data_IF_456384737831
#
_entry.id   IF_456384737831
#
_cell.length_a   1.000
_cell.length_b   1.000
_cell.length_c   1.000
_cell.angle_alpha   90.00
_cell.angle_beta   90.00
_cell.angle_gamma   90.00
#
_symmetry.space_group_name_H-M   'P 1'
#
loop_
_entity.id
_entity.type
_entity.pdbx_description
1 polymer ?
#
# COMPACT_ATOMS: atom_id res chain seq x y z
N UNK A 1 6.31 1.47 -1.87
CA UNK A 1 7.19 2.47 -0.88
C UNK A 1 7.17 2.35 1.02
N UNK A 2 6.70 2.85 1.58
CA UNK A 2 6.85 2.71 2.96
C UNK A 2 6.27 1.42 3.03
N UNK A 3 5.31 0.71 2.57
CA UNK A 3 4.72 -0.44 2.84
C UNK A 3 5.93 -1.78 2.64
N UNK A 4 7.06 -1.66 1.46
CA UNK A 4 7.26 -2.56 0.98
C UNK A 4 9.13 -2.79 1.97
N UNK A 5 9.30 -1.08 3.01
CA UNK A 5 10.29 -1.26 4.10
C UNK A 5 9.91 -1.90 5.35
N UNK A 6 8.36 -1.17 5.66
CA UNK A 6 7.80 -1.99 6.83
C UNK A 6 6.54 -1.73 6.82
N UNK A 7 5.81 -3.06 6.45
CA UNK A 7 4.32 -3.22 6.41
C UNK A 7 3.72 -2.91 7.94
N UNK A 8 4.29 -2.91 9.01
CA UNK A 8 3.94 -2.21 10.63
C UNK A 8 3.78 -0.74 10.41
N UNK A 9 4.69 -0.07 9.54
CA UNK A 9 4.65 1.59 9.14
C UNK A 9 3.02 1.91 9.39
N UNK A 10 1.95 1.18 9.26
CA UNK A 10 0.65 1.58 8.83
C UNK A 10 -0.40 1.25 10.17
N UNK A 11 0.30 0.67 10.79
CA UNK A 11 -0.40 0.90 12.45
C UNK A 11 0.49 2.01 13.20
N UNK A 12 1.10 2.71 12.61
CA UNK A 12 1.29 4.18 13.35
C UNK A 12 0.55 5.25 13.11
N UNK A 13 -0.74 4.90 12.25
CA UNK A 13 -1.65 5.65 12.29
C UNK A 13 -3.06 5.40 12.17
N UNK A 14 -3.01 3.94 11.89
CA UNK A 14 -4.40 2.83 12.25
C UNK A 14 -3.92 1.66 13.04
N UNK A 15 -3.87 2.04 14.48
CA UNK A 15 -3.18 0.79 15.37
C UNK A 15 -4.37 -0.65 15.45
N UNK A 16 -5.24 -0.22 15.26
CA UNK A 16 -6.44 -1.61 15.02
C UNK A 16 -6.28 -2.64 13.57
N UNK A 17 -5.34 -1.93 12.66
CA UNK A 17 -5.22 -2.32 11.21
C UNK A 17 -4.42 -3.89 11.08
N UNK A 18 -5.54 -4.48 10.20
CA UNK A 18 -5.09 -6.03 10.82
C UNK A 18 -3.86 -5.88 9.81
N UNK A 19 -2.81 -6.84 9.44
CA UNK A 19 -1.31 -6.53 8.91
C UNK A 19 -1.06 -8.03 8.05
N UNK A 20 -0.45 -8.27 7.47
CA UNK A 20 0.25 -9.61 6.64
C UNK A 20 0.42 -10.12 8.56
N UNK A 21 1.05 -11.36 8.37
CA UNK A 21 2.09 -11.82 9.28
C UNK A 21 2.47 -13.29 8.73
N UNK A 22 3.70 -13.31 8.30
CA UNK A 22 4.93 -12.75 9.04
C UNK A 22 5.13 -10.84 8.24
N UNK A 23 5.35 -10.24 8.92
CA UNK A 23 5.76 -8.38 8.59
C UNK A 23 6.98 -8.79 6.99
N UNK A 24 6.57 -8.07 6.10
CA UNK A 24 7.29 -7.53 5.08
C UNK A 24 8.40 -6.16 5.49
N UNK A 25 9.43 -6.45 5.27
CA UNK A 25 9.85 -5.68 5.93
C UNK A 25 11.75 -5.47 4.87
N UNK A 26 11.74 -5.37 3.91
CA UNK A 26 12.85 -5.48 2.80
C UNK A 26 12.78 -3.76 2.17
N UNK A 27 13.34 -2.95 2.99
CA UNK A 27 13.61 -1.34 2.38
C UNK A 27 14.00 -1.39 1.11
N UNK A 28 15.62 -2.56 1.11
CA UNK A 28 16.47 -2.55 0.26
C UNK A 28 15.59 -2.96 -1.36
N UNK A 29 14.48 -3.26 -1.64
CA UNK A 29 13.55 -3.86 -2.73
C UNK A 29 13.02 -2.14 -3.12
N UNK A 30 12.61 -1.44 -2.38
CA UNK A 30 12.06 0.02 -2.80
C UNK A 30 13.36 0.91 -3.06
N UNK A 31 14.53 0.76 -2.60
CA UNK A 31 15.96 1.15 -3.01
C UNK A 31 16.50 0.87 -4.39
N UNK A 32 16.40 -0.37 -4.77
CA UNK A 32 16.11 -0.85 -6.31
C UNK A 32 15.20 0.16 -6.82
N UNK A 33 14.34 -0.39 -6.85
CA UNK A 33 12.90 0.24 -7.64
C UNK A 33 13.49 1.79 -8.17
N UNK A 34 13.85 2.61 -7.03
CA UNK A 34 14.36 3.79 -6.94
C UNK A 34 15.48 3.88 -7.83
N UNK A 35 16.26 3.52 -8.11
CA UNK A 35 17.74 3.32 -8.54
C UNK A 35 17.44 3.23 -10.25
N UNK A 36 16.92 2.16 -10.63
CA UNK A 36 15.88 1.86 -11.78
C UNK A 36 15.50 2.62 -12.18
N UNK A 37 14.53 3.12 -11.34
CA UNK A 37 13.47 4.81 -11.82
C UNK A 37 14.46 5.77 -12.16
N UNK A 38 15.42 5.95 -11.32
CA UNK A 38 16.81 6.91 -12.00
C UNK A 38 17.43 6.35 -13.12
N UNK A 39 17.52 5.77 -13.08
CA UNK A 39 18.60 5.16 -14.24
C UNK A 39 17.73 5.16 -15.49
N UNK A 40 16.60 4.76 -15.62
CA UNK A 40 15.51 4.68 -16.93
C UNK A 40 15.11 6.30 -17.50
N UNK A 41 14.77 7.02 -16.60
CA UNK A 41 14.61 8.27 -16.42
C UNK A 41 15.77 9.13 -17.21
N UNK A 42 17.17 8.64 -16.76
CA UNK A 42 18.30 9.16 -17.07
C UNK A 42 18.50 8.99 -18.48
N UNK A 43 18.43 7.42 -19.05
CA UNK A 43 18.59 7.05 -20.60
C UNK A 43 17.60 7.63 -21.39
N UNK A 44 16.38 7.76 -20.87
CA UNK A 44 15.28 8.55 -21.76
C UNK A 44 15.42 10.14 -21.97
N UNK A 45 15.67 10.93 -20.90
CA UNK A 45 15.95 12.30 -21.00
C UNK A 45 17.06 13.18 -20.92
N UNK A 46 18.21 12.13 -20.77
CA UNK A 46 20.12 12.61 -20.58
C UNK A 46 20.35 13.33 -19.57
N UNK A 47 19.45 12.90 -18.20
CA UNK A 47 19.78 14.48 -17.04
C UNK A 47 19.35 13.32 -15.70
N UNK A 48 19.83 13.77 -14.66
CA UNK A 48 19.04 13.38 -13.20
C UNK A 48 17.95 13.93 -13.35
N UNK A 49 17.26 12.74 -12.47
CA UNK A 49 15.75 13.06 -11.89
C UNK A 49 15.80 14.12 -11.02
N UNK A 50 15.62 15.79 -10.32
CA UNK A 50 15.48 15.96 -9.07
C UNK A 50 14.70 15.78 -8.56
N UNK A 51 13.30 15.69 -8.92
CA UNK A 51 11.71 15.26 -7.95
C UNK A 51 11.73 13.85 -8.06
N UNK A 52 10.81 13.38 -7.09
CA UNK A 52 10.21 12.31 -6.83
C UNK A 52 8.92 12.78 -6.60
N UNK A 53 7.88 11.56 -7.57
CA UNK A 53 6.89 11.25 -7.48
C UNK A 53 6.35 9.74 -6.95
N UNK A 54 6.23 9.66 -5.61
CA UNK A 54 6.00 8.84 -4.52
C UNK A 54 4.99 7.88 -5.45
N UNK A 55 4.80 6.56 -5.36
CA UNK A 55 3.55 6.00 -5.69
C UNK A 55 2.10 5.84 -4.29
N UNK A 56 1.74 6.30 -4.75
CA UNK A 56 0.01 6.70 -3.97
C UNK A 56 0.67 8.55 -2.86
N UNK A 57 1.39 8.87 -3.44
CA UNK A 57 1.87 9.90 -2.78
C UNK A 57 2.39 9.55 -1.52
N UNK A 58 2.53 8.49 -1.13
CA UNK A 58 2.43 7.45 -0.46
C UNK A 58 4.39 8.06 0.55
N UNK A 59 4.72 8.51 2.20
CA UNK A 59 5.74 8.86 2.61
C UNK A 59 5.48 7.89 4.03
N UNK A 60 6.97 8.20 4.43
CA UNK A 60 7.72 7.09 5.66
C UNK A 60 8.85 8.19 5.99
N UNK A 61 9.37 8.19 7.06
CA UNK A 61 10.58 8.52 7.54
C UNK A 61 11.53 7.85 6.92
N UNK A 62 11.15 5.98 6.80
CA UNK A 62 12.79 5.46 6.45
C UNK A 62 12.42 5.82 4.82
N UNK A 63 11.46 5.53 4.11
CA UNK A 63 11.42 6.22 2.70
C UNK A 63 11.81 7.73 2.32
N UNK A 64 11.88 8.61 3.44
CA UNK A 64 12.81 10.00 3.56
C UNK A 64 13.89 10.07 3.05
N UNK A 65 14.59 8.66 3.51
CA UNK A 65 16.33 8.72 4.40
C UNK A 65 16.78 8.56 2.97
N UNK A 66 16.22 7.02 1.99
CA UNK A 66 16.56 6.46 1.12
C UNK A 66 16.13 7.29 -0.06
N UNK A 67 15.41 8.38 -0.48
CA UNK A 67 14.57 9.09 -1.02
C UNK A 67 16.23 10.07 -0.98
N UNK A 68 16.62 10.62 0.16
CA UNK A 68 17.49 11.48 -0.04
C UNK A 68 19.13 10.79 0.04
N UNK A 69 19.03 9.60 0.01
CA UNK A 69 20.35 8.92 -0.56
C UNK A 69 20.63 8.85 -1.72
N UNK A 70 19.65 8.74 -2.55
CA UNK A 70 19.33 8.50 -3.88
C UNK A 70 19.71 9.82 -4.64
N UNK A 71 19.89 11.31 -3.50
CA UNK A 71 20.18 12.40 -4.48
C UNK A 71 18.81 12.86 -5.12
N UNK A 72 17.36 12.82 -4.62
CA UNK A 72 16.22 13.65 -4.86
C UNK A 72 16.69 15.04 -4.14
N UNK A 73 16.17 15.54 -4.50
CA UNK A 73 15.82 17.34 -4.09
C UNK A 73 14.50 17.47 -3.42
N UNK A 74 13.65 16.62 -4.28
CA UNK A 74 12.38 17.24 -3.76
C UNK A 74 10.77 16.16 -4.07
N UNK A 75 10.17 16.40 -3.01
CA UNK A 75 8.99 15.06 -3.24
C UNK A 75 7.53 15.65 -3.21
N UNK A 76 6.67 14.76 -3.83
CA UNK A 76 5.18 15.11 -3.32
C UNK A 76 4.49 14.57 -2.26
N UNK A 77 3.86 15.30 -1.45
CA UNK A 77 3.05 14.25 -0.63
C UNK A 77 1.62 14.94 -0.27
N UNK A 78 0.40 13.92 0.39
CA UNK A 78 -0.89 14.33 -0.12
C UNK A 78 -0.63 15.37 1.21
N UNK A 79 -1.70 16.86 1.48
CA UNK A 79 -1.91 17.80 2.62
C UNK A 79 -2.65 17.05 3.54
N UNK A 80 -3.16 15.88 3.39
CA UNK A 80 -3.60 15.28 4.74
C UNK A 80 -2.57 14.79 5.68
N UNK A 81 -1.16 14.11 5.19
CA UNK A 81 -0.17 14.12 5.60
C UNK A 81 0.61 15.11 6.33
N UNK A 82 0.69 16.35 5.72
CA UNK A 82 0.93 17.49 6.65
C UNK A 82 0.48 17.81 7.61
N UNK A 83 -1.04 17.97 7.68
CA UNK A 83 -2.07 18.41 8.38
C UNK A 83 -2.03 17.04 9.86
N UNK A 84 -1.78 15.92 9.58
CA UNK A 84 -1.19 15.47 10.98
C UNK A 84 0.05 15.49 11.26
N UNK A 85 1.15 15.76 10.14
CA UNK A 85 2.49 15.73 11.01
C UNK A 85 2.38 17.41 11.48
N UNK A 86 1.92 18.56 11.08
CA UNK A 86 2.05 19.56 11.94
C UNK A 86 0.98 19.56 13.48
N UNK A 87 0.30 18.83 13.33
CA UNK A 87 -0.68 19.12 14.69
C UNK A 87 -1.23 20.34 15.22
N UNK A 88 -1.79 20.87 14.22
CA UNK A 88 -1.72 22.16 14.20
C UNK A 88 -3.07 22.59 14.30
N UNK A 89 -3.90 23.51 14.64
CA UNK A 89 -5.54 24.03 14.42
C UNK A 89 -5.06 25.54 13.89
N UNK A 90 -4.45 25.70 13.23
CA UNK A 90 -3.91 27.05 12.35
C UNK A 90 -4.66 26.33 11.21
N UNK A 91 -5.54 27.87 10.30
CA UNK A 91 -6.16 27.98 9.22
C UNK A 91 -5.46 27.09 8.11
N UNK A 92 -5.83 26.09 7.17
CA UNK A 92 -5.30 25.28 5.84
C UNK A 92 -4.62 26.29 5.21
N UNK A 93 -4.96 28.10 5.24
CA UNK A 93 -4.30 28.84 4.52
C UNK A 93 -3.21 29.05 4.73
N UNK A 94 -2.58 28.84 6.45
CA UNK A 94 -1.41 29.30 6.91
C UNK A 94 -0.22 28.18 6.40
N UNK A 95 -0.74 26.80 6.58
CA UNK A 95 0.20 25.70 6.53
C UNK A 95 0.43 25.30 4.89
N UNK A 96 -0.78 24.81 4.19
CA UNK A 96 -0.78 24.36 2.87
C UNK A 96 -0.21 25.70 1.82
N UNK A 97 0.38 25.16 0.89
CA UNK A 97 0.73 25.98 -0.32
C UNK A 97 2.00 26.40 -0.13
N UNK A 98 2.82 25.80 1.26
CA UNK A 98 4.59 26.58 1.30
C UNK A 98 5.22 25.32 1.14
N UNK A 99 6.33 25.32 0.46
CA UNK A 99 7.86 23.81 0.15
C UNK A 99 7.98 24.27 2.01
N UNK A 100 8.35 22.84 2.46
CA UNK A 100 8.92 22.42 3.54
C UNK A 100 10.28 22.04 3.32
N UNK A 101 10.92 22.04 4.38
CA UNK A 101 12.27 21.74 4.85
C UNK A 101 12.54 20.43 5.53
N UNK A 102 12.43 19.60 5.04
CA UNK A 102 12.98 17.86 5.58
C UNK A 102 14.00 17.19 5.87
N UNK A 103 14.84 17.78 7.39
CA UNK A 103 15.84 17.23 7.12
C UNK A 103 16.15 15.74 7.38
N UNK A 104 17.08 15.08 6.72
CA UNK A 104 17.53 13.58 6.77
C UNK A 104 19.08 13.67 7.26
N UNK A 105 19.64 12.18 7.63
CA UNK A 105 20.83 12.11 7.25
C UNK A 105 21.31 12.04 6.55
N UNK A 106 21.10 12.19 5.92
CA UNK A 106 22.08 12.28 3.96
C UNK A 106 21.92 13.46 3.07
N UNK A 107 21.10 14.38 3.66
CA UNK A 107 20.61 15.96 3.28
C UNK A 107 19.48 16.05 3.31
N UNK A 108 19.10 17.58 2.91
CA UNK A 108 17.63 17.74 3.33
C UNK A 108 17.16 17.52 1.78
N UNK A 109 15.36 17.49 2.15
CA UNK A 109 14.49 17.04 1.49
C UNK A 109 13.60 18.60 1.31
N UNK A 110 13.16 19.33 -0.09
CA UNK A 110 12.31 20.29 -0.32
C UNK A 110 11.06 19.19 -0.53
N UNK A 111 9.82 19.45 0.87
CA UNK A 111 8.44 19.09 0.24
C UNK A 111 7.53 19.81 -0.05
N UNK A 112 6.80 19.45 -1.74
CA UNK A 112 5.76 20.30 -1.72
C UNK A 112 4.09 19.15 -1.21
N UNK A 113 3.28 20.20 -1.15
CA UNK A 113 1.92 19.23 -0.78
C UNK A 113 0.95 19.71 -1.64
N UNK A 114 0.14 18.71 -2.31
CA UNK A 114 -0.40 18.38 -2.96
C UNK A 114 -2.06 19.20 -1.94
N UNK A 115 -2.36 20.35 -3.01
CA UNK A 115 -3.91 20.89 -2.77
C UNK A 115 -5.22 19.92 -3.19
N UNK A 116 -5.27 19.10 -2.53
CA UNK A 116 -6.50 17.65 -2.19
C UNK A 116 -7.34 18.87 -3.07
N UNK A 117 -8.32 19.78 -2.70
CA UNK A 117 -9.52 20.30 -3.09
C UNK A 117 -9.33 20.70 -4.40
N UNK A 118 -8.04 21.24 -5.21
CA UNK A 118 -8.16 21.59 -6.35
C UNK A 118 -8.11 20.79 -7.22
N UNK A 119 -7.15 19.83 -6.65
CA UNK A 119 -6.25 18.15 -7.59
C UNK A 119 -7.66 17.08 -7.59
N UNK A 120 -8.50 17.28 -7.11
CA UNK A 120 -9.97 16.84 -6.92
C UNK A 120 -11.17 17.17 -7.59
N UNK A 121 -10.75 18.36 -7.68
CA UNK A 121 -12.23 18.82 -8.68
C UNK A 121 -11.58 19.17 -10.12
N UNK A 122 -10.36 19.12 -10.12
CA UNK A 122 -10.12 18.66 -11.60
C UNK A 122 -10.12 16.87 -12.24
N UNK A 123 -9.63 16.75 -11.21
CA UNK A 123 -9.95 14.71 -11.15
C UNK A 123 -11.26 14.20 -11.17
N UNK A 124 -12.36 14.60 -10.36
CA UNK A 124 -13.85 14.46 -10.33
C UNK A 124 -14.85 14.93 -10.52
N UNK A 125 -14.51 16.64 -10.59
CA UNK A 125 -15.45 17.21 -11.27
C UNK A 125 -16.00 18.42 -11.92
N UNK A 126 -14.68 18.82 -12.85
CA UNK A 126 -14.77 19.51 -13.93
C UNK A 126 -14.93 19.09 -15.53
N UNK A 127 -14.81 17.67 -15.26
CA UNK A 127 -15.11 17.36 -16.76
C UNK A 127 -16.81 17.15 -17.15
N UNK A 128 -17.57 17.56 -15.96
CA UNK A 128 -19.16 17.66 -16.50
C UNK A 128 -19.45 19.01 -16.77
N UNK A 129 -18.70 20.22 -16.57
CA UNK A 129 -18.58 21.47 -16.28
C UNK A 129 -18.36 21.86 -18.05
N UNK A 130 -18.36 22.87 -18.50
CA UNK A 130 -18.25 23.54 -19.97
C UNK A 130 -16.53 23.74 -19.66
N UNK A 131 -15.75 23.72 -20.53
CA UNK A 131 -14.10 23.50 -20.31
C UNK A 131 -14.27 25.03 -19.94
N UNK A 132 -15.02 26.42 -20.40
CA UNK A 132 -14.69 27.52 -19.74
C UNK A 132 -14.97 27.87 -18.17
N UNK A 133 -16.57 27.63 -17.39
CA UNK A 133 -16.74 27.20 -16.41
C UNK A 133 -15.53 26.31 -15.62
N UNK A 134 -15.02 25.47 -15.62
CA UNK A 134 -13.88 24.51 -15.10
C UNK A 134 -12.91 25.67 -15.28
N UNK A 135 -12.43 26.24 -16.04
CA UNK A 135 -11.07 26.73 -16.59
C UNK A 135 -11.60 28.14 -15.13
N UNK A 136 -12.19 28.54 -15.52
CA UNK A 136 -12.85 29.99 -14.78
C UNK A 136 -12.67 29.95 -12.99
N UNK A 137 -13.63 28.97 -12.98
CA UNK A 137 -14.05 28.78 -11.23
C UNK A 137 -12.09 27.87 -10.62
N UNK A 138 -11.54 27.33 -11.36
CA UNK A 138 -10.00 26.86 -10.91
C UNK A 138 -9.44 28.09 -10.66
N UNK A 139 -9.32 28.93 -11.77
CA UNK A 139 -8.50 30.85 -11.81
C UNK A 139 -9.21 31.09 -10.36
N UNK A 140 -10.48 31.48 -10.26
CA UNK A 140 -10.67 32.07 -9.28
C UNK A 140 -10.55 31.47 -7.74
N UNK A 141 -10.21 30.16 -7.78
CA UNK A 141 -10.12 29.48 -6.77
C UNK A 141 -8.33 29.68 -6.43
N UNK A 142 -7.49 29.50 -7.43
CA UNK A 142 -6.15 30.10 -7.23
C UNK A 142 -5.90 31.27 -6.74
N UNK A 143 -6.73 32.31 -7.41
CA UNK A 143 -6.31 33.54 -7.12
C UNK A 143 -6.79 33.95 -5.88
N UNK A 144 -8.02 32.83 -5.02
CA UNK A 144 -8.40 33.24 -3.76
C UNK A 144 -6.79 32.76 -2.91
N UNK A 145 -6.30 31.98 -3.27
CA UNK A 145 -4.58 31.21 -2.72
C UNK A 145 -3.58 32.63 -2.31
N UNK A 146 -4.08 33.57 -2.80
CA UNK A 146 -3.14 34.48 -2.43
C UNK A 146 -2.48 34.72 -1.29
N UNK A 147 -1.29 35.28 -0.87
CA UNK A 147 -1.28 36.10 0.54
C UNK A 147 -1.45 37.87 0.27
N UNK A 148 -1.95 38.60 1.06
CA UNK A 148 -1.62 39.72 1.04
C UNK A 148 -0.05 40.20 0.73
N UNK A 149 0.05 41.41 -0.30
CA UNK A 149 1.01 41.72 -0.89
C UNK A 149 2.54 42.10 0.48
N UNK A 150 1.92 42.02 1.77
CA UNK A 150 2.74 42.34 3.13
C UNK A 150 3.97 41.26 3.23
N UNK A 151 3.71 40.28 2.70
CA UNK A 151 4.40 38.73 2.85
C UNK A 151 5.76 38.37 1.87
N UNK A 152 7.06 38.44 2.12
CA UNK A 152 8.32 38.02 1.50
C UNK A 152 8.06 37.38 0.47
N UNK A 153 7.22 35.89 0.62
CA UNK A 153 7.36 34.96 -0.28
C UNK A 153 6.42 34.44 -1.28
N UNK A 154 6.31 33.98 -1.77
CA UNK A 154 4.92 33.89 -2.92
C UNK A 154 5.03 32.54 -2.23
N UNK A 155 3.38 31.67 -2.62
CA UNK A 155 3.38 30.67 -2.84
C UNK A 155 2.96 29.47 -3.72
N UNK A 156 3.61 27.88 -3.63
CA UNK A 156 3.63 27.41 -4.29
C UNK A 156 2.28 26.53 -4.35
N UNK A 157 1.11 26.94 -5.31
CA UNK A 157 0.00 25.75 -5.34
C UNK A 157 0.09 24.96 -5.84
N UNK A 158 0.12 23.61 -5.08
CA UNK A 158 0.61 21.96 -6.10
C UNK A 158 -0.52 21.34 -6.21
N UNK A 159 -1.04 21.22 -7.98
CA UNK A 159 -1.77 20.50 -8.44
C UNK A 159 -1.35 19.03 -8.26
N UNK A 160 -1.86 18.01 -8.30
CA UNK A 160 -1.00 16.66 -8.25
C UNK A 160 -2.38 15.55 -8.23
N UNK A 161 -2.14 15.47 -9.93
CA UNK A 161 -2.91 14.32 -10.56
C UNK A 161 -2.99 13.43 -11.09
N UNK A 162 -4.06 12.35 -11.14
CA UNK A 162 -3.38 10.78 -11.74
C UNK A 162 -3.77 11.31 -13.05
N UNK A 163 -2.79 10.78 -13.96
CA UNK A 163 -3.08 11.10 -14.93
C UNK A 163 -3.95 10.23 -15.97
N UNK A 164 -3.91 8.89 -15.92
CA UNK A 164 -4.75 8.04 -16.70
C UNK A 164 -6.23 7.69 -16.38
N UNK A 165 -6.96 8.59 -15.01
CA UNK A 165 -8.19 8.54 -14.56
C UNK A 165 -8.87 9.97 -14.97
N UNK A 166 -8.06 11.18 -14.97
CA UNK A 166 -8.80 12.62 -14.83
C UNK A 166 -8.96 12.89 -15.59
N UNK A 167 -9.07 12.79 -17.34
CA UNK A 167 -9.15 12.92 -18.28
C UNK A 167 -10.44 12.01 -18.86
N UNK A 168 -10.57 10.82 -18.65
CA UNK A 168 -11.83 10.08 -19.07
C UNK A 168 -12.89 10.63 -19.52
N UNK A 169 -13.46 11.70 -18.24
CA UNK A 169 -14.54 12.20 -17.95
C UNK A 169 -15.25 13.47 -18.62
N UNK A 170 -13.74 13.92 -19.12
CA UNK A 170 -14.10 15.62 -20.18
C UNK A 170 -13.86 15.18 -21.61
N UNK A 171 -14.56 16.29 -22.28
CA UNK A 171 -14.51 16.63 -23.55
C UNK A 171 -13.07 16.56 -24.21
N UNK A 172 -12.94 16.25 -25.51
CA UNK A 172 -11.53 15.84 -25.84
C UNK A 172 -10.53 15.77 -24.63
N UNK A 173 -10.65 14.68 -23.99
CA UNK A 173 -9.62 14.07 -23.22
C UNK A 173 -9.17 15.35 -22.08
N UNK A 174 -9.93 16.57 -21.77
CA UNK A 174 -9.48 17.51 -21.22
C UNK A 174 -8.40 18.95 -22.36
N UNK A 175 -8.12 18.55 -23.41
CA UNK A 175 -7.08 19.10 -24.27
C UNK A 175 -8.54 20.54 -23.95
N UNK A 176 -9.38 20.82 -24.19
CA UNK A 176 -10.05 22.42 -24.57
C UNK A 176 -9.95 22.92 -23.45
N UNK A 177 -10.54 22.30 -21.77
CA UNK A 177 -9.86 22.89 -20.59
C UNK A 177 -8.73 23.09 -20.28
N UNK A 178 -7.55 22.26 -20.24
CA UNK A 178 -6.46 22.31 -20.46
C UNK A 178 -6.11 24.23 -21.45
N UNK A 179 -6.24 24.08 -22.81
CA UNK A 179 -6.16 25.11 -23.34
C UNK A 179 -6.14 26.50 -22.79
N UNK A 180 -7.82 26.61 -22.08
CA UNK A 180 -8.19 27.52 -21.90
C UNK A 180 -7.58 28.03 -20.44
N UNK A 181 -7.43 27.33 -19.68
CA UNK A 181 -7.15 27.11 -18.18
C UNK A 181 -5.74 28.13 -18.48
N UNK A 182 -5.18 27.38 -19.64
CA UNK A 182 -3.37 27.69 -19.62
C UNK A 182 -3.34 29.57 -20.67
N UNK A 183 -4.52 29.08 -21.23
CA UNK A 183 -4.80 30.88 -21.56
C UNK A 183 -4.88 31.65 -20.23
N UNK A 184 -5.65 31.75 -19.78
CA UNK A 184 -6.25 32.98 -18.58
C UNK A 184 -4.62 32.48 -17.76
N UNK A 185 -4.17 31.87 -16.82
CA UNK A 185 -2.86 32.01 -16.72
C UNK A 185 -2.02 32.57 -17.27
N UNK A 186 -1.78 32.93 -18.53
CA UNK A 186 -0.70 33.36 -19.07
C UNK A 186 -0.80 35.02 -18.94
N UNK A 187 -2.29 35.67 -19.66
CA UNK A 187 -2.80 36.74 -19.37
C UNK A 187 -2.59 37.07 -17.97
N UNK A 188 -2.84 35.80 -16.95
CA UNK A 188 -2.61 36.87 -15.24
C UNK A 188 -0.89 36.58 -15.01
N UNK A 189 0.43 35.67 -15.38
CA UNK A 189 1.41 35.85 -15.29
C UNK A 189 1.95 37.20 -15.92
N UNK A 190 1.52 37.69 -16.91
CA UNK A 190 1.99 39.11 -17.73
C UNK A 190 1.27 40.62 -16.29
N UNK A 191 0.43 39.99 -15.79
CA UNK A 191 0.09 40.93 -14.51
C UNK A 191 0.27 40.79 -13.25
N UNK A 192 1.80 40.19 -13.06
CA UNK A 192 1.96 39.54 -12.00
C UNK A 192 1.11 39.03 -10.72
N UNK A 193 0.07 38.45 -11.07
CA UNK A 193 -0.53 37.80 -10.58
C UNK A 193 -0.82 35.96 -10.31
N UNK A 194 -0.46 35.07 -11.22
CA UNK A 194 0.10 34.43 -10.94
C UNK A 194 1.04 33.78 -12.24
N UNK A 195 1.47 32.27 -11.42
CA UNK A 195 2.70 32.50 -12.51
C UNK A 195 3.00 30.48 -12.35
N UNK A 196 3.24 29.99 -13.49
CA UNK A 196 3.09 28.40 -13.78
C UNK A 196 4.26 28.00 -13.54
N UNK A 197 5.25 27.22 -12.94
CA UNK A 197 6.58 27.01 -12.42
C UNK A 197 6.57 25.34 -12.20
N UNK A 198 7.79 24.93 -12.74
CA UNK A 198 8.34 23.28 -12.10
C UNK A 198 8.70 23.72 -11.16
N UNK A 199 8.33 22.34 -9.69
CA UNK A 199 8.58 22.53 -8.60
C UNK A 199 10.15 23.11 -8.19
N UNK A 200 10.77 22.30 -9.11
CA UNK A 200 12.23 22.82 -9.51
C UNK A 200 12.89 24.20 -9.33
N UNK A 201 12.05 25.05 -10.65
CA UNK A 201 12.20 26.09 -10.82
C UNK A 201 11.88 27.45 -9.39
N UNK A 202 10.88 26.95 -8.72
CA UNK A 202 10.41 27.41 -7.59
C UNK A 202 11.09 27.05 -6.36
N UNK A 203 11.85 26.34 -6.04
CA UNK A 203 12.65 25.85 -4.82
C UNK A 203 14.08 26.21 -4.87
N UNK A 204 14.47 26.42 -6.36
CA UNK A 204 15.53 27.11 -6.95
C UNK A 204 15.50 28.87 -6.30
N UNK A 205 14.46 29.22 -6.53
CA UNK A 205 13.89 30.57 -6.39
C UNK A 205 13.88 31.09 -5.23
N UNK A 206 13.17 30.04 -4.33
CA UNK A 206 12.26 30.69 -3.00
C UNK A 206 12.54 29.28 -2.26
N UNK A 207 13.90 28.66 -1.42
CA UNK A 207 14.85 28.04 -1.45
C UNK A 207 13.66 27.96 0.41
N UNK A 208 13.07 26.47 0.75
CA UNK A 208 12.33 26.06 1.77
C UNK A 208 13.22 26.59 3.21
N UNK A 209 11.95 27.74 4.02
CA UNK A 209 12.51 28.32 5.41
C UNK A 209 11.45 27.37 6.24
N UNK A 210 10.54 26.75 5.92
CA UNK A 210 9.81 25.94 7.05
C UNK A 210 10.53 25.04 7.37
N UNK A 211 10.80 24.46 8.25
CA UNK A 211 11.12 23.06 8.56
C UNK A 211 10.26 21.94 9.00
N UNK A 212 9.66 21.20 8.97
CA UNK A 212 9.49 20.10 9.42
C UNK A 212 10.44 19.18 10.33
N UNK A 213 10.48 19.76 11.43
CA UNK A 213 11.55 19.11 12.62
C UNK A 213 10.59 17.78 13.54
N UNK A 214 10.93 17.25 13.83
CA UNK A 214 10.01 16.41 14.97
C UNK A 214 9.95 17.18 16.08
N UNK A 215 8.57 16.68 16.64
CA UNK A 215 8.45 17.47 17.58
C UNK A 215 9.05 16.76 18.89
N UNK A 216 10.27 18.06 20.08
CA UNK A 216 10.30 17.16 20.81
C UNK A 216 11.05 16.08 20.95
N UNK A 217 12.03 15.38 19.85
CA UNK A 217 12.64 14.46 19.49
C UNK A 217 11.57 12.96 19.24
N UNK A 218 10.81 13.51 18.92
CA UNK A 218 10.05 12.27 18.25
C UNK A 218 9.82 12.50 16.53
N UNK A 219 9.80 12.15 16.05
CA UNK A 219 10.09 12.38 14.31
C UNK A 219 8.67 12.71 13.59
N UNK A 220 8.63 13.89 13.12
CA UNK A 220 7.65 14.02 12.65
C UNK A 220 6.59 13.30 12.03
N UNK A 221 5.38 12.26 12.20
CA UNK A 221 4.87 11.19 11.43
C UNK A 221 4.78 12.24 9.60
N UNK A 222 5.88 12.45 9.35
CA UNK A 222 5.31 12.39 7.90
C UNK A 222 5.25 10.72 7.30
N UNK A 223 4.15 10.12 7.71
CA UNK A 223 3.81 9.02 7.76
C UNK A 223 2.33 9.09 6.74
N UNK A 224 1.89 8.43 5.75
CA UNK A 224 0.28 8.16 5.02
C UNK A 224 0.89 8.81 3.47
N UNK A 225 -0.32 8.26 3.00
CA UNK A 225 -0.79 8.73 1.38
C UNK A 225 -2.05 9.34 1.00
N UNK A 226 -2.16 9.74 -0.17
CA UNK A 226 -2.85 10.80 -0.62
C UNK A 226 -4.48 10.02 -0.33
N UNK A 227 -4.56 8.64 -0.24
CA UNK A 227 -5.66 8.39 0.08
C UNK A 227 -5.74 8.33 1.63
N UNK A 228 -6.71 8.89 2.08
CA UNK A 228 -7.25 9.46 4.08
C UNK A 228 -6.01 9.25 4.58
N UNK A 229 -5.01 10.08 4.13
CA UNK A 229 -3.91 10.53 5.18
C UNK A 229 -3.33 8.62 5.32
N UNK A 230 -3.34 7.55 5.23
CA UNK A 230 -2.87 6.30 5.39
C UNK A 230 -2.87 5.11 4.24
N UNK A 231 -2.88 3.93 5.18
CA UNK A 231 -2.34 3.05 4.21
C UNK A 231 -3.30 2.55 3.94
N UNK A 232 -4.44 2.55 3.66
CA UNK A 232 -5.58 1.29 4.30
C UNK A 232 -5.77 0.96 2.49
N UNK A 233 -5.78 1.54 1.90
CA UNK A 233 -5.86 1.15 -0.04
C UNK A 233 -5.20 -0.06 -0.27
N UNK A 234 -3.82 -0.44 0.23
CA UNK A 234 -2.91 -1.69 0.11
C UNK A 234 -2.84 -2.63 0.65
N UNK A 235 -3.60 -2.51 2.17
CA UNK A 235 -2.82 -3.31 3.32
C UNK A 235 -4.22 -2.83 4.10
N UNK A 236 -5.03 -3.83 5.11
CA UNK A 236 -5.94 -4.05 5.88
C UNK A 236 -6.71 -5.36 5.79
N UNK A 237 -7.04 -5.03 4.72
CA UNK A 237 -8.14 -6.25 3.96
C UNK A 237 -7.79 -7.71 3.60
N UNK A 238 -8.52 -8.71 4.22
CA UNK A 238 -8.47 -10.00 4.09
C UNK A 238 -7.23 -10.38 2.73
N UNK A 239 -8.04 -9.87 1.90
CA UNK A 239 -7.31 -10.30 0.39
C UNK A 239 -6.19 -9.31 0.48
N UNK A 240 -5.89 -8.30 0.31
CA UNK A 240 -4.73 -7.53 0.39
C UNK A 240 -3.49 -8.53 1.31
N UNK A 241 -3.98 -8.63 2.92
CA UNK A 241 -3.06 -9.45 3.84
C UNK A 241 -2.88 -10.43 3.05
N UNK A 242 -3.54 -11.37 2.33
CA UNK A 242 -3.36 -12.48 2.32
C UNK A 242 -2.04 -12.39 0.49
N UNK A 243 -2.29 -11.85 0.23
CA UNK A 243 -1.67 -11.10 -1.09
C UNK A 243 -0.13 -10.76 -0.51
N UNK A 244 -0.49 -9.97 0.44
CA UNK A 244 1.21 -9.86 1.34
C UNK A 244 1.92 -10.81 1.69
N UNK A 245 1.06 -11.45 2.39
CA UNK A 245 1.80 -13.06 2.53
C UNK A 245 2.45 -13.61 1.53
N UNK A 246 1.69 -13.77 0.11
CA UNK A 246 2.03 -14.67 -0.66
C UNK A 246 3.53 -13.76 -1.38
N UNK A 247 3.48 -12.33 -1.11
CA UNK A 247 4.50 -12.01 -1.77
C UNK A 247 5.90 -11.86 -0.32
N UNK A 248 5.99 -11.71 0.51
CA UNK A 248 6.42 -12.10 1.64
C UNK A 248 7.44 -13.66 1.67
N UNK A 249 6.40 -14.88 1.43
CA UNK A 249 7.05 -16.32 0.94
C UNK A 249 8.00 -16.00 -0.35
N UNK A 250 7.60 -15.64 -1.61
CA UNK A 250 8.18 -15.09 -2.62
C UNK A 250 10.04 -14.60 -2.34
N UNK A 251 9.31 -13.75 -1.34
CA UNK A 251 10.93 -12.79 -0.73
C UNK A 251 11.55 -13.68 -0.83
N UNK A 252 11.12 -14.40 0.71
CA UNK A 252 11.95 -15.17 1.65
C UNK A 252 12.48 -16.27 0.56
N UNK A 253 12.15 -16.61 -0.63
CA UNK A 253 12.38 -17.39 -1.45
C UNK A 253 13.82 -16.93 -2.25
N UNK A 254 13.33 -16.39 -2.65
CA UNK A 254 14.70 -15.29 -3.04
C UNK A 254 15.59 -14.76 -2.25
N UNK A 255 15.42 -14.58 -1.38
CA UNK A 255 16.13 -14.31 -0.45
C UNK A 255 17.38 -15.39 0.43
N UNK A 256 16.90 -16.46 0.17
CA UNK A 256 17.56 -17.84 0.09
C UNK A 256 18.49 -18.18 -1.29
N UNK A 257 18.26 -17.62 -1.79
CA UNK A 257 19.33 -17.87 -3.26
C UNK A 257 19.54 -16.43 -3.54
N UNK A 258 20.88 -16.79 -2.64
CA UNK A 258 21.63 -15.43 -2.60
C UNK A 258 22.48 -15.18 -3.81
N UNK A 259 22.86 -16.49 -4.73
CA UNK A 259 23.22 -16.25 -5.82
C UNK A 259 22.46 -16.00 -7.29
N UNK A 260 21.76 -15.80 -7.15
CA UNK A 260 20.17 -15.04 -7.96
C UNK A 260 20.55 -13.53 -7.39
N UNK A 261 21.14 -12.72 -7.92
CA UNK A 261 21.59 -11.20 -7.80
C UNK A 261 20.72 -10.71 -9.01
N UNK A 262 20.33 -9.30 -9.39
CA UNK A 262 19.86 -8.90 -10.13
C UNK A 262 20.78 -8.81 -11.53
N UNK A 263 21.41 -8.75 -11.72
CA UNK A 263 22.60 -9.36 -13.18
C UNK A 263 22.65 -10.70 -13.10
N UNK A 264 22.98 -11.94 -12.38
CA UNK A 264 23.06 -13.33 -12.63
C UNK A 264 21.52 -13.81 -12.63
N UNK A 265 20.35 -13.22 -12.52
CA UNK A 265 18.85 -13.79 -12.70
C UNK A 265 18.17 -12.71 -12.67
N UNK A 266 18.57 -12.16 -13.81
CA UNK A 266 17.21 -10.87 -13.55
C UNK A 266 15.86 -10.99 -14.14
N UNK A 267 15.59 -12.40 -14.14
CA UNK A 267 14.62 -12.89 -14.48
C UNK A 267 12.99 -13.36 -12.97
N UNK A 268 14.11 -13.68 -12.20
CA UNK A 268 13.59 -13.44 -10.30
C UNK A 268 13.14 -12.49 -10.16
N UNK A 269 14.06 -11.29 -10.39
CA UNK A 269 13.97 -9.64 -9.81
C UNK A 269 12.93 -9.01 -10.43
N UNK A 270 12.63 -9.28 -11.96
CA UNK A 270 11.54 -8.71 -12.35
C UNK A 270 10.44 -9.19 -12.20
N UNK A 271 10.47 -10.90 -11.94
CA UNK A 271 9.31 -11.31 -11.18
C UNK A 271 8.86 -10.58 -10.21
N UNK A 272 9.21 -10.46 -9.11
CA UNK A 272 9.42 -9.84 -8.31
C UNK A 272 9.52 -8.22 -7.75
N UNK A 273 9.48 -7.38 -8.82
CA UNK A 273 9.17 -6.25 -8.89
C UNK A 273 7.79 -5.69 -9.56
N UNK A 274 7.49 -7.15 -10.82
CA UNK A 274 6.23 -7.04 -10.67
C UNK A 274 5.21 -7.67 -9.77
N UNK A 275 5.18 -8.10 -9.14
CA UNK A 275 4.72 -8.74 -7.66
C UNK A 275 4.55 -7.39 -6.86
N UNK A 276 5.63 -7.14 -6.81
CA UNK A 276 5.63 -5.67 -5.64
C UNK A 276 4.45 -4.46 -5.83
N UNK A 277 4.06 -4.54 -7.56
CA UNK A 277 3.40 -3.36 -7.90
C UNK A 277 2.34 -2.99 -6.93
N UNK A 278 1.49 -1.46 -6.40
CA UNK A 278 0.81 -1.62 -5.51
C UNK A 278 -0.63 -1.41 -5.88
N UNK A 279 -0.87 -1.48 -7.58
CA UNK A 279 -2.02 -1.99 -8.06
C UNK A 279 -2.63 -3.35 -8.01
N UNK A 280 -2.02 -4.18 -7.42
CA UNK A 280 -2.40 -5.30 -7.30
C UNK A 280 -3.14 -5.39 -5.55
N UNK A 281 -2.62 -4.69 -4.81
CA UNK A 281 -3.29 -4.50 -3.88
C UNK A 281 -4.28 -3.18 -3.45
N UNK A 282 -4.39 -2.66 -4.65
CA UNK A 282 -5.41 -1.48 -4.26
C UNK A 282 -6.55 -2.28 -5.04
N UNK A 283 -6.59 -3.32 -6.36
CA UNK A 283 -7.63 -4.12 -7.21
C UNK A 283 -8.47 -5.05 -5.92
N UNK A 284 -7.25 -5.55 -4.99
CA UNK A 284 -8.01 -6.40 -4.24
C UNK A 284 -8.53 -6.04 -3.45
N UNK A 285 -8.23 -4.70 -2.52
CA UNK A 285 -9.41 -3.86 -2.00
C UNK A 285 -10.71 -4.17 -2.61
N UNK A 286 -10.79 -3.96 -4.08
CA UNK A 286 -12.09 -3.54 -4.38
C UNK A 286 -13.52 -4.57 -4.30
N UNK A 287 -13.08 -6.06 -3.80
CA UNK A 287 -13.46 -7.39 -3.96
C UNK A 287 -13.95 -7.97 -5.20
N UNK A 288 -14.94 -8.62 -5.32
CA UNK A 288 -15.12 -9.58 -6.63
C UNK A 288 -15.42 -8.60 -8.05
N UNK A 289 -14.65 -8.20 -8.67
CA UNK A 289 -14.88 -7.96 -10.16
C UNK A 289 -13.98 -9.05 -11.29
N UNK A 290 -14.62 -8.82 -12.36
CA UNK A 290 -13.54 -9.31 -13.65
C UNK A 290 -12.10 -8.84 -13.30
N UNK A 291 -11.97 -7.15 -13.33
CA UNK A 291 -10.78 -6.60 -13.47
C UNK A 291 -10.20 -6.94 -11.93
N UNK A 292 -10.33 -7.21 -10.96
CA UNK A 292 -9.43 -7.60 -9.73
C UNK A 292 -8.68 -9.38 -10.15
N UNK A 293 -10.02 -10.28 -10.89
CA UNK A 293 -9.78 -11.42 -10.66
C UNK A 293 -8.61 -11.44 -12.21
N UNK A 294 -8.43 -10.51 -12.69
CA UNK A 294 -7.22 -10.36 -13.68
C UNK A 294 -6.25 -10.24 -13.13
N UNK A 295 -6.34 -9.14 -12.69
CA UNK A 295 -5.04 -8.68 -11.66
C UNK A 295 -4.20 -9.76 -10.64
N UNK A 296 -5.53 -10.08 -9.97
CA UNK A 296 -5.27 -11.75 -9.39
C UNK A 296 -4.23 -12.43 -9.69
N UNK A 297 -4.84 -12.59 -10.92
CA UNK A 297 -4.14 -14.00 -11.45
C UNK A 297 -2.90 -13.44 -12.41
N UNK A 298 -2.74 -12.56 -12.71
CA UNK A 298 -1.60 -11.98 -13.14
C UNK A 298 -0.75 -12.01 -12.32
N UNK A 299 -1.36 -11.13 -10.67
CA UNK A 299 -0.40 -11.13 -9.59
C UNK A 299 0.35 -12.50 -9.20
N UNK A 300 -0.05 -13.59 -9.15
CA UNK A 300 -0.05 -14.89 -8.83
C UNK A 300 1.20 -15.70 -9.75
N UNK A 301 0.47 -15.16 -11.21
CA UNK A 301 1.55 -15.61 -12.28
C UNK A 301 3.07 -14.77 -12.13
N UNK A 302 3.24 -13.90 -11.69
CA UNK A 302 4.60 -13.48 -11.28
C UNK A 302 5.30 -14.04 -10.36
N UNK A 303 4.81 -14.45 -9.00
CA UNK A 303 5.24 -14.88 -7.77
C UNK A 303 5.53 -16.30 -8.62
N UNK A 304 4.89 -17.34 -8.95
CA UNK A 304 4.84 -18.52 -9.81
C UNK A 304 5.81 -18.34 -10.90
N UNK A 305 6.70 -17.33 -11.46
CA UNK A 305 7.22 -16.81 -12.66
C UNK A 305 8.70 -16.75 -11.28
N UNK A 306 8.86 -16.19 -10.30
CA UNK A 306 10.06 -15.91 -9.25
C UNK A 306 10.36 -17.87 -8.70
N UNK A 307 9.34 -18.17 -8.38
CA UNK A 307 9.89 -19.71 -7.87
C UNK A 307 10.31 -20.57 -9.47
N UNK A 308 9.81 -20.14 -10.26
CA UNK A 308 10.67 -21.24 -11.64
C UNK A 308 11.92 -20.11 -11.88
N UNK A 309 12.09 -18.91 -11.88
CA UNK A 309 13.32 -18.64 -12.03
C UNK A 309 14.54 -19.06 -10.91
N UNK A 310 13.78 -19.48 -9.85
CA UNK A 310 14.72 -20.12 -8.68
C UNK A 310 14.97 -21.35 -8.69
N UNK A 311 14.35 -21.99 -9.98
CA UNK A 311 14.39 -23.31 -10.00
C UNK A 311 13.68 -24.15 -8.69
N UNK A 312 12.68 -23.51 -8.08
CA UNK A 312 11.92 -24.21 -6.91
C UNK A 312 10.41 -24.34 -7.60
N UNK A 313 9.59 -25.43 -6.97
CA UNK A 313 8.62 -25.36 -7.16
C UNK A 313 7.17 -24.73 -6.93
N UNK A 314 6.64 -23.96 -7.57
CA UNK A 314 6.16 -22.92 -7.00
C UNK A 314 4.81 -23.58 -5.85
N UNK A 315 4.89 -22.93 -4.49
CA UNK A 315 4.07 -23.38 -3.71
C UNK A 315 2.38 -23.63 -4.25
N UNK A 316 1.89 -24.17 -3.72
CA UNK A 316 0.52 -25.26 -4.53
C UNK A 316 -0.97 -23.90 -4.46
N UNK A 317 -0.52 -23.46 -3.28
CA UNK A 317 -1.60 -22.27 -3.48
C UNK A 317 -1.53 -20.96 -4.08
N UNK A 318 -0.32 -21.28 -4.78
CA UNK A 318 -0.24 -19.84 -5.92
C UNK A 318 -1.19 -20.07 -7.34
N UNK A 319 -1.52 -21.37 -7.49
CA UNK A 319 -2.14 -22.02 -8.37
C UNK A 319 -3.89 -22.31 -8.21
N UNK A 320 -4.30 -21.58 -6.92
CA UNK A 320 -5.69 -21.13 -6.83
C UNK A 320 -5.76 -19.73 -6.79
N UNK A 321 -6.82 -19.37 -7.03
CA UNK A 321 -7.59 -17.87 -6.93
C UNK A 321 -7.26 -17.25 -5.58
N UNK A 322 -6.85 -16.10 -4.66
CA UNK A 322 -7.13 -15.20 -3.27
C UNK A 322 -8.45 -15.10 -3.50
N UNK A 323 -8.50 -14.41 -4.17
CA UNK A 323 -10.07 -14.06 -4.17
C UNK A 323 -11.33 -14.89 -4.74
N UNK A 324 -12.07 -15.80 -4.18
CA UNK A 324 -13.53 -16.36 -4.42
C UNK A 324 -14.51 -15.60 -4.75
N UNK A 325 -15.77 -16.51 -5.21
CA UNK A 325 -17.05 -15.91 -5.66
C UNK A 325 -17.69 -14.82 -4.31
N UNK A 326 -17.23 -15.31 -3.11
CA UNK A 326 -18.10 -14.55 -2.07
C UNK A 326 -17.03 -13.16 -2.09
N UNK A 327 -16.48 -12.50 -2.58
CA UNK A 327 -15.80 -10.92 -2.24
C UNK A 327 -14.43 -11.51 -1.37
N UNK A 328 -13.88 -10.00 -0.74
CA UNK A 328 -13.19 -9.85 -0.15
C UNK A 328 -13.87 -10.67 1.56
N UNK A 329 -13.93 -11.62 1.84
CA UNK A 329 -14.05 -12.32 3.04
C UNK A 329 -12.70 -13.11 3.10
N UNK A 330 -12.47 -13.29 4.38
CA UNK A 330 -11.18 -14.79 4.10
C UNK A 330 -12.46 -15.50 3.85
N UNK A 331 -11.24 -16.17 2.86
CA UNK A 331 -11.62 -17.26 2.34
C UNK A 331 -12.05 -18.60 3.31
N UNK A 332 -13.57 -18.83 3.34
CA UNK A 332 -13.87 -19.94 3.88
C UNK A 332 -12.93 -20.62 5.06
N UNK A 333 -12.69 -20.13 6.28
CA UNK A 333 -11.62 -21.49 6.61
C UNK A 333 -10.36 -20.69 7.12
N UNK A 334 -10.24 -19.63 6.65
CA UNK A 334 -8.71 -18.84 6.31
C UNK A 334 -8.61 -17.75 7.83
N UNK A 335 -7.73 -18.66 8.97
CA UNK A 335 -7.73 -18.01 10.10
C UNK A 335 -6.14 -17.55 10.43
N UNK A 336 -6.25 -16.12 11.05
CA UNK A 336 -5.52 -15.47 11.70
C UNK A 336 -4.98 -15.60 13.26
N UNK A 337 -4.69 -16.40 13.95
CA UNK A 337 -5.13 -16.72 15.20
C UNK A 337 -3.56 -15.55 16.30
N UNK A 338 -4.03 -14.99 16.53
CA UNK A 338 -3.07 -14.34 17.46
C UNK A 338 -2.73 -15.16 18.51
N UNK A 339 -1.86 -16.22 18.52
CA UNK A 339 -1.35 -16.79 19.46
C UNK A 339 -1.61 -16.87 21.44
N UNK A 340 -1.00 -15.29 21.89
CA UNK A 340 -0.71 -15.15 22.83
C UNK A 340 -2.15 -15.16 23.42
N UNK A 341 -3.73 -15.28 23.13
CA UNK A 341 -4.61 -14.91 23.58
C UNK A 341 -6.11 -15.84 22.68
N UNK A 342 -5.88 -17.19 22.62
CA UNK A 342 -6.58 -18.09 22.24
C UNK A 342 -8.06 -18.05 22.50
N UNK A 343 -8.55 -17.32 23.60
CA UNK A 343 -10.13 -17.49 24.13
C UNK A 343 -10.72 -16.33 23.59
N UNK A 344 -10.31 -15.43 23.07
CA UNK A 344 -11.72 -14.44 22.62
C UNK A 344 -11.74 -13.66 21.04
N UNK A 345 -10.42 -13.69 20.15
CA UNK A 345 -9.85 -12.83 19.64
C UNK A 345 -9.91 -13.33 18.05
N UNK A 346 -9.98 -14.91 18.06
CA UNK A 346 -10.47 -15.40 16.84
C UNK A 346 -11.48 -15.01 16.12
N UNK A 347 -12.00 -14.94 14.83
CA UNK A 347 -13.42 -14.44 14.44
C UNK A 347 -13.63 -16.35 14.05
N UNK A 348 -14.12 -16.92 14.82
CA UNK A 348 -14.27 -18.20 14.15
C UNK A 348 -15.74 -17.86 13.49
N UNK A 349 -16.18 -16.99 13.52
CA UNK A 349 -17.26 -16.39 12.47
C UNK A 349 -17.08 -16.43 10.96
N UNK A 350 -16.04 -16.85 10.27
CA UNK A 350 -14.89 -16.94 9.61
C UNK A 350 -14.74 -18.41 8.99
N UNK A 351 -14.34 -19.31 9.98
CA UNK A 351 -14.36 -20.56 9.91
C UNK A 351 -15.64 -21.39 9.97
N UNK A 352 -15.32 -22.58 8.69
CA UNK A 352 -16.43 -23.61 8.63
C UNK A 352 -16.59 -24.51 10.02
N UNK A 353 -17.81 -24.37 9.91
CA UNK A 353 -18.41 -25.43 10.63
C UNK A 353 -19.24 -26.54 10.69
N UNK A 354 -18.52 -27.52 11.11
CA UNK A 354 -19.16 -28.87 10.65
C UNK A 354 -20.21 -29.43 12.22
N UNK A 355 -21.45 -29.07 11.92
CA UNK A 355 -22.62 -30.12 13.19
C UNK A 355 -21.95 -31.35 13.02
N UNK A 356 -21.28 -32.06 14.52
CA UNK A 356 -21.66 -33.70 14.32
C UNK A 356 -22.59 -34.21 14.32
N UNK A 357 -23.26 -35.02 13.57
CA UNK A 357 -24.65 -35.40 13.68
C UNK A 357 -24.60 -36.96 14.43
N UNK A 358 -23.89 -37.72 14.36
CA UNK A 358 -23.92 -39.04 15.35
C UNK A 358 -22.47 -39.06 16.04
N UNK A 359 -23.28 -39.44 17.20
CA UNK A 359 -21.46 -39.32 18.45
C UNK A 359 -21.82 -38.44 19.36
N UNK A 360 -23.12 -38.02 19.90
CA UNK A 360 -23.61 -37.36 20.81
C UNK A 360 -22.91 -36.88 22.53
N UNK A 361 -21.72 -37.74 22.43
CA UNK A 361 -21.56 -37.12 23.99
C UNK A 361 -20.41 -35.96 24.15
N UNK A 362 -19.81 -35.72 23.46
CA UNK A 362 -18.30 -35.45 23.32
C UNK A 362 -18.17 -33.75 22.95
N UNK A 363 -17.91 -33.72 21.33
CA UNK A 363 -17.67 -32.63 20.87
C UNK A 363 -19.34 -32.36 20.12
N UNK A 364 -19.93 -31.21 20.64
CA UNK A 364 -20.97 -30.40 19.83
C UNK A 364 -20.41 -30.15 18.34
N UNK A 365 -19.50 -29.22 17.78
CA UNK A 365 -19.47 -28.57 16.98
C UNK A 365 -17.81 -28.51 16.10
N UNK A 366 -17.61 -28.85 15.10
CA UNK A 366 -16.32 -28.62 15.04
C UNK A 366 -15.94 -27.61 13.90
N UNK A 367 -15.05 -26.63 14.32
CA UNK A 367 -14.78 -25.39 13.26
C UNK A 367 -13.37 -25.91 12.92
N UNK A 368 -13.36 -25.63 11.56
CA UNK A 368 -11.88 -25.95 10.94
C UNK A 368 -11.70 -24.78 9.58
N UNK A 369 -10.55 -24.19 10.05
CA UNK A 369 -9.22 -23.32 9.14
C UNK A 369 -8.19 -23.91 9.01
N UNK A 370 -7.92 -22.45 8.18
CA UNK A 370 -6.82 -22.94 7.87
C UNK A 370 -5.65 -21.90 7.78
N UNK A 371 -4.09 -21.44 7.99
CA UNK A 371 -3.19 -20.38 7.51
C UNK A 371 -2.26 -20.69 6.46
N UNK A 372 -1.61 -19.93 6.51
CA UNK A 372 -0.19 -20.66 5.41
C UNK A 372 0.48 -21.96 5.70
N UNK A 373 0.30 -22.18 6.75
CA UNK A 373 1.29 -23.54 7.22
C UNK A 373 0.49 -24.65 7.72
N UNK A 374 -0.66 -24.22 8.56
CA UNK A 374 -1.54 -25.00 9.40
C UNK A 374 -3.25 -25.53 9.23
N UNK A 375 -3.13 -26.62 8.74
CA UNK A 375 -4.73 -27.06 9.39
C UNK A 375 -4.99 -26.45 11.50
N UNK A 376 -6.07 -25.42 11.28
CA UNK A 376 -6.49 -25.40 12.43
C UNK A 376 -7.82 -25.77 12.24
N UNK A 377 -7.85 -26.54 13.40
CA UNK A 377 -9.12 -27.41 14.33
C UNK A 377 -9.59 -26.80 15.66
N UNK A 378 -10.65 -26.34 15.83
CA UNK A 378 -11.16 -26.41 17.12
C UNK A 378 -12.78 -27.11 17.39
N UNK A 379 -12.25 -27.73 18.77
CA UNK A 379 -13.35 -28.68 18.91
C UNK A 379 -14.31 -28.28 19.96
N UNK A 380 -15.35 -27.58 20.28
CA UNK A 380 -16.28 -27.11 20.61
C UNK A 380 -17.14 -28.56 21.53
N UNK A 381 -16.95 -28.67 22.82
CA UNK A 381 -17.23 -29.55 23.98
C UNK A 381 -18.68 -29.32 24.49
N UNK A 382 -19.62 -30.58 24.56
CA UNK A 382 -20.52 -30.03 25.26
C UNK A 382 -20.38 -30.19 26.98
N UNK A 383 -19.73 -30.58 27.60
CA UNK A 383 -19.26 -30.05 28.92
C UNK A 383 -17.69 -30.11 28.71
N UNK A 384 -17.07 -28.85 29.77
CA UNK A 384 -15.74 -29.02 30.16
C UNK A 384 -15.46 -29.86 31.07
N UNK A 385 -14.77 -31.20 31.12
CA UNK A 385 -14.34 -31.87 32.01
C UNK A 385 -12.25 -31.99 31.68
N UNK A 386 -12.02 -31.72 32.81
CA UNK A 386 -10.31 -31.98 32.26
C UNK A 386 -9.90 -32.63 31.96
N UNK A 387 -10.63 -34.14 32.56
CA UNK A 387 -9.91 -35.57 32.16
C UNK A 387 -10.19 -36.23 31.23
N UNK A 388 -10.87 -35.13 30.08
CA UNK A 388 -11.31 -35.58 28.64
C UNK A 388 -10.48 -34.89 27.42
N UNK A 389 -8.84 -34.00 27.90
CA UNK A 389 -8.39 -33.84 26.50
C UNK A 389 -7.66 -34.97 26.64
N UNK A 390 -7.72 -35.56 25.04
CA UNK A 390 -7.49 -37.13 25.11
C UNK A 390 -5.22 -36.43 24.94
N UNK A 391 -4.80 -37.71 25.19
CA UNK A 391 -3.08 -37.63 25.40
C UNK A 391 -2.21 -37.79 24.18
N UNK A 392 -3.80 -38.14 22.89
CA UNK A 392 -3.59 -38.42 21.24
C UNK A 392 -4.60 -38.03 20.73
N UNK A 393 -4.54 -37.04 19.55
CA UNK A 393 -5.08 -37.23 18.86
C UNK A 393 -5.05 -37.52 17.15
N UNK A 394 -5.84 -38.16 16.44
CA UNK A 394 -5.84 -39.21 15.56
C UNK A 394 -6.24 -38.77 14.16
N UNK A 395 -5.61 -38.02 13.34
CA UNK A 395 -5.98 -37.31 12.06
C UNK A 395 -6.06 -38.32 10.83
N UNK A 396 -7.37 -38.59 10.31
CA UNK A 396 -7.42 -39.41 8.99
C UNK A 396 -7.48 -38.53 7.83
N UNK A 397 -7.17 -38.57 7.00
CA UNK A 397 -7.59 -38.23 5.35
C UNK A 397 -7.84 -39.00 4.40
N UNK A 398 -8.69 -38.50 4.13
CA UNK A 398 -9.37 -39.58 2.88
C UNK A 398 -9.13 -39.04 1.88
N UNK A 399 -8.60 -39.00 0.51
CA UNK A 399 -8.25 -38.57 -0.72
C UNK A 399 -9.05 -39.59 -1.44
N UNK A 400 -10.10 -39.25 -2.36
CA UNK A 400 -11.23 -39.87 -3.30
C UNK A 400 -10.98 -40.36 -4.43
N UNK A 401 -9.36 -39.98 -4.62
CA UNK A 401 -8.97 -40.12 -6.16
C UNK A 401 -7.90 -41.48 -5.62
N UNK A 402 -6.82 -41.62 -4.63
CA UNK A 402 -6.19 -42.48 -4.14
C UNK A 402 -6.34 -43.68 -3.75
N UNK A 403 -6.32 -44.89 -4.15
CA UNK A 403 -5.94 -45.93 -3.14
C UNK A 403 -4.87 -46.49 -2.00
N UNK A 404 -6.07 -46.41 -1.20
CA UNK A 404 -5.32 -46.10 0.16
C UNK A 404 -4.65 -47.52 0.84
N UNK A 405 -3.54 -48.19 0.98
CA UNK A 405 -2.91 -48.94 1.39
C UNK A 405 -2.34 -48.35 2.52
N UNK A 406 -3.28 -48.55 4.30
CA UNK A 406 -2.55 -48.55 5.29
C UNK A 406 -1.62 -47.40 5.42
N UNK A 407 -1.81 -46.51 5.99
CA UNK A 407 -1.67 -45.68 7.01
C UNK A 407 -2.13 -44.66 8.06
N UNK A 408 -2.20 -44.83 9.68
CA UNK A 408 -2.52 -43.14 10.12
C UNK A 408 -1.11 -42.68 10.11
N UNK A 409 -1.03 -41.65 9.71
CA UNK A 409 0.02 -40.04 10.23
C UNK A 409 0.29 -40.04 11.20
N UNK A 410 1.36 -40.21 11.93
CA UNK A 410 1.44 -39.94 13.64
C UNK A 410 2.57 -38.50 13.06
N UNK A 411 1.99 -37.16 13.41
CA UNK A 411 2.81 -36.36 13.61
C UNK A 411 3.19 -35.49 15.18
N UNK A 412 4.44 -35.50 15.56
CA UNK A 412 5.21 -35.53 16.86
C UNK A 412 4.67 -33.83 17.20
N UNK A 413 3.91 -33.30 16.44
CA UNK A 413 3.81 -31.47 16.82
C UNK A 413 2.25 -31.19 17.14
N UNK A 414 1.98 -31.59 18.11
CA UNK A 414 0.53 -31.35 18.69
C UNK A 414 1.11 -30.63 20.16
N UNK A 415 1.60 -29.27 20.20
CA UNK A 415 1.27 -28.52 21.63
C UNK A 415 -0.10 -28.29 21.88
N UNK A 416 -0.62 -29.14 22.78
CA UNK A 416 -1.50 -29.46 23.83
C UNK A 416 -1.30 -28.23 24.69
N UNK A 417 -1.60 -26.84 24.29
CA UNK A 417 -2.00 -25.88 25.73
C UNK A 417 -3.07 -25.95 26.53
N UNK A 418 -3.08 -26.65 27.58
CA UNK A 418 -4.62 -26.83 28.55
C UNK A 418 -4.31 -26.06 29.33
N UNK A 419 -6.18 -25.33 29.38
CA UNK A 419 -6.26 -24.64 30.50
C UNK A 419 -7.48 -25.25 30.93
#
# INVERSE_FOLDING_TARGET
>A
MPLLADTNIARTIQAALALPDPRFCWSEDGIRQLQQGKQYYRSTFGRESRGLWPPGLAVSPAMLQTVAQLRFEWLCADESVLAQSLSTSAERSVWLNSVYRVPTEDGELAMVFRDQQLSDLISFQYGRYSPSQAAQDLIERLLARRQPQETSQPRLVTIALEGDVTWNSYEDNGFTFLQQFYQQCENLSRQGLLQLVTVSEFVDQFPPTRVIAGYNGIPSPLVGSWNRGNFSKWIGQPSQNQAWDYLIDARQALASHPEATEENNPEAWQALYGAESSDWFEAFGQGHSPQTLNSEALFRQHLIRLYHALNETPPGYLHHPLIDQNGDRPLGGYLYPHWDNLTNLIPWQVANGLAVQEGKEFVQTIYYGHDRQRLILRFDFQRLLPELIPDELHLAWYYPYLPHDHAPWRSPLCQTKGR
#
